data_IF_628891521731
#
_entry.id   IF_628891521731
#
_cell.length_a   1.000
_cell.length_b   1.000
_cell.length_c   1.000
_cell.angle_alpha   90.00
_cell.angle_beta   90.00
_cell.angle_gamma   90.00
#
_symmetry.space_group_name_H-M   'P 1'
#
loop_
_entity.id
_entity.type
_entity.pdbx_description
1 polymer ?
#
# COMPACT_ATOMS: atom_id res chain seq x y z
N UNK A 1 -18.01 -0.55 4.60
CA UNK A 1 -18.26 -0.34 3.14
C UNK A 1 -18.90 1.91 2.73
N UNK A 2 -19.27 2.18 3.89
CA UNK A 2 -20.14 3.44 3.47
C UNK A 2 -19.11 4.28 2.81
N UNK A 3 -17.78 4.73 3.19
CA UNK A 3 -16.77 5.44 2.56
C UNK A 3 -16.51 5.18 1.55
N UNK A 4 -17.07 3.96 0.57
CA UNK A 4 -16.93 4.14 -0.54
C UNK A 4 -17.77 4.11 -1.26
N UNK A 5 -19.35 4.37 -0.83
CA UNK A 5 -20.78 4.33 -1.58
C UNK A 5 -20.17 6.31 -1.49
N UNK A 6 -19.46 6.49 -0.33
CA UNK A 6 -19.41 8.07 -0.32
C UNK A 6 -18.39 8.71 -1.83
N UNK A 7 -17.66 7.62 -1.66
CA UNK A 7 -16.26 8.37 -2.19
C UNK A 7 -16.60 8.20 -3.90
N UNK A 8 -17.08 7.16 -3.96
CA UNK A 8 -17.70 6.89 -5.16
C UNK A 8 -18.78 7.93 -5.81
N UNK A 9 -19.88 8.57 -5.18
CA UNK A 9 -20.57 9.53 -5.23
C UNK A 9 -19.97 10.31 -6.07
N UNK A 10 -19.25 10.91 -4.99
CA UNK A 10 -18.04 12.40 -4.96
C UNK A 10 -17.42 12.63 -5.94
N UNK A 11 -16.64 11.35 -6.61
CA UNK A 11 -16.18 11.21 -7.70
C UNK A 11 -16.92 11.63 -8.91
N UNK A 12 -18.53 10.80 -8.85
CA UNK A 12 -18.79 11.31 -10.25
C UNK A 12 -19.67 12.92 -9.92
N UNK A 13 -20.01 13.27 -8.98
CA UNK A 13 -20.88 14.07 -9.05
C UNK A 13 -19.80 15.48 -8.47
N UNK A 14 -18.15 15.22 -8.53
CA UNK A 14 -17.41 16.65 -8.73
C UNK A 14 -16.50 17.05 -9.57
N UNK A 15 -16.38 18.02 -9.92
CA UNK A 15 -15.37 18.49 -10.69
C UNK A 15 -13.97 18.92 -10.41
N UNK A 16 -13.86 18.13 -9.07
CA UNK A 16 -12.45 18.38 -8.15
C UNK A 16 -12.55 17.06 -8.14
N UNK A 17 -10.59 16.72 -7.76
CA UNK A 17 -9.93 15.30 -7.43
C UNK A 17 -10.52 14.94 -5.84
N UNK A 18 -11.38 13.77 -5.85
CA UNK A 18 -11.76 13.63 -4.68
C UNK A 18 -11.01 12.10 -4.53
N UNK A 19 -9.91 11.78 -2.96
CA UNK A 19 -8.92 11.12 -2.30
C UNK A 19 -9.69 10.59 -1.05
N UNK A 20 -10.22 9.30 -0.44
CA UNK A 20 -9.78 9.08 0.71
C UNK A 20 -8.51 8.80 1.24
N UNK A 21 -8.01 9.38 2.34
CA UNK A 21 -6.99 9.10 2.54
C UNK A 21 -6.18 7.77 3.03
N UNK A 22 -7.36 6.94 3.95
CA UNK A 22 -7.21 5.75 4.93
C UNK A 22 -7.39 4.45 3.66
N UNK A 23 -8.10 4.78 2.56
CA UNK A 23 -7.84 3.89 1.43
C UNK A 23 -6.53 3.66 0.38
N UNK A 24 -6.69 4.78 -0.32
CA UNK A 24 -5.81 5.42 -1.24
C UNK A 24 -4.39 5.63 -0.34
N UNK A 25 -4.22 6.24 0.34
CA UNK A 25 -2.92 6.89 1.18
C UNK A 25 -2.10 5.66 1.34
N UNK A 26 -3.37 4.96 2.41
CA UNK A 26 -2.41 3.37 2.81
C UNK A 26 -1.68 2.70 2.00
N UNK A 27 -2.78 2.00 0.68
CA UNK A 27 -2.23 1.37 0.00
C UNK A 27 -1.17 2.07 -1.09
N UNK A 28 -0.90 3.19 -1.29
CA UNK A 28 0.40 3.93 -1.67
C UNK A 28 1.47 3.59 -1.06
N UNK A 29 1.58 3.88 0.23
CA UNK A 29 3.01 3.84 1.52
C UNK A 29 2.63 2.49 1.49
N UNK A 30 2.01 1.53 1.84
CA UNK A 30 2.34 -0.33 1.73
C UNK A 30 2.75 -0.46 0.51
N UNK A 31 2.27 -0.09 -1.02
CA UNK A 31 3.36 -0.50 -2.21
C UNK A 31 4.46 -0.11 -2.33
N UNK A 32 4.82 0.93 -1.74
CA UNK A 32 6.06 1.82 -1.99
C UNK A 32 6.97 1.01 -0.46
N UNK A 33 6.40 0.47 0.37
CA UNK A 33 7.20 -0.23 1.41
C UNK A 33 7.59 -1.84 0.83
N UNK A 34 6.47 -1.88 0.19
CA UNK A 34 6.58 -3.26 -0.57
C UNK A 34 7.88 -3.02 -1.57
N UNK A 35 7.54 -2.27 -2.32
CA UNK A 35 8.82 -2.10 -3.49
C UNK A 35 10.64 -1.68 -3.18
N UNK A 36 10.40 -1.09 -2.33
CA UNK A 36 11.69 -1.23 -1.26
C UNK A 36 12.59 -1.79 -0.94
N UNK A 37 11.27 -3.06 0.22
CA UNK A 37 11.55 -4.12 0.62
C UNK A 37 11.89 -5.38 -0.34
N UNK A 38 11.39 -5.09 -1.65
CA UNK A 38 11.60 -6.36 -2.59
C UNK A 38 13.15 -6.07 -3.19
N UNK A 39 12.97 -5.01 -3.62
CA UNK A 39 14.16 -4.14 -3.84
C UNK A 39 15.67 -4.70 -3.12
N UNK A 40 15.50 -4.70 -1.87
CA UNK A 40 16.63 -4.98 -0.78
C UNK A 40 16.53 -6.33 -1.23
N UNK A 41 15.63 -7.17 -0.81
CA UNK A 41 15.73 -8.84 -1.00
C UNK A 41 15.44 -9.44 -2.11
N UNK A 42 15.76 -8.77 -3.18
CA UNK A 42 15.97 -9.12 -4.28
C UNK A 42 14.59 -10.70 -5.46
N UNK A 43 14.01 -10.14 -4.45
CA UNK A 43 12.54 -10.82 -5.00
C UNK A 43 11.32 -10.19 -5.75
N UNK A 44 10.84 -11.15 -6.35
CA UNK A 44 10.09 -10.64 -7.72
C UNK A 44 8.51 -10.17 -7.18
N UNK A 45 7.72 -9.03 -7.46
CA UNK A 45 6.40 -8.68 -6.54
C UNK A 45 5.47 -9.75 -7.64
N UNK A 46 5.83 -10.40 -8.67
CA UNK A 46 4.81 -10.92 -9.80
C UNK A 46 4.59 -12.60 -8.87
N UNK A 47 5.69 -12.96 -8.67
CA UNK A 47 5.90 -14.61 -8.00
C UNK A 47 5.66 -14.65 -6.35
N UNK A 48 5.63 -13.68 -5.46
CA UNK A 48 5.27 -13.73 -4.15
C UNK A 48 4.10 -13.83 -3.69
N UNK A 49 4.45 -14.48 -3.16
CA UNK A 49 2.99 -15.25 -1.74
C UNK A 49 2.83 -13.83 -0.58
N UNK A 50 1.61 -13.30 -1.12
CA UNK A 50 1.22 -11.92 0.06
C UNK A 50 0.09 -12.14 0.64
N UNK A 51 -0.23 -12.19 1.71
CA UNK A 51 -1.16 -12.05 2.89
C UNK A 51 -1.07 -10.63 3.35
N UNK A 52 -2.58 -10.29 2.91
CA UNK A 52 -2.80 -9.41 3.15
C UNK A 52 -4.31 -9.49 4.54
N UNK A 53 -3.95 -9.37 5.90
CA UNK A 53 -4.64 -9.06 7.13
C UNK A 53 -5.59 -8.15 7.17
N UNK A 54 -6.77 -8.42 7.20
CA UNK A 54 -7.77 -6.88 6.76
C UNK A 54 -8.38 -7.18 5.94
N UNK A 55 -10.06 -7.39 5.64
CA UNK A 55 -10.63 -6.89 4.15
C UNK A 55 -11.07 -5.71 4.22
N UNK A 56 -10.49 -5.24 4.93
CA UNK A 56 -11.34 -3.14 5.00
C UNK A 56 -11.21 -2.59 3.99
N UNK A 57 -11.30 -1.09 4.87
CA UNK A 57 -11.12 -0.15 3.62
C UNK A 57 -9.74 0.00 3.11
N UNK A 58 -8.85 0.16 3.91
CA UNK A 58 -7.22 0.06 3.47
C UNK A 58 -7.05 -1.11 2.73
N UNK A 59 -7.34 -2.26 3.49
CA UNK A 59 -6.34 -3.89 3.26
C UNK A 59 -7.29 -4.55 1.62
N UNK A 60 -8.08 -3.76 1.60
CA UNK A 60 -9.18 -4.21 -0.15
C UNK A 60 -8.28 -2.74 -0.81
N UNK A 61 -8.11 -1.89 -0.99
CA UNK A 61 -7.20 -1.14 -1.83
C UNK A 61 -5.84 -1.15 -2.02
N UNK A 62 -5.13 -2.40 -0.30
CA UNK A 62 -3.58 -2.27 -0.90
C UNK A 62 -3.41 -3.33 -1.60
N UNK A 63 -4.77 -4.67 -1.52
CA UNK A 63 -4.37 -5.95 -2.34
C UNK A 63 -4.98 -5.24 -4.13
N UNK A 64 -5.60 -4.03 -4.13
CA UNK A 64 -6.01 -4.02 -5.47
C UNK A 64 -4.58 -3.13 -5.96
N UNK A 65 -3.95 -2.16 -5.58
CA UNK A 65 -2.99 -1.75 -5.69
C UNK A 65 -1.77 -2.66 -5.86
N UNK A 66 -1.57 -3.55 -5.01
CA UNK A 66 -0.36 -4.31 -5.29
C UNK A 66 -0.72 -5.08 -6.81
N UNK A 67 -2.02 -6.27 -6.63
CA UNK A 67 -2.67 -6.47 -7.82
C UNK A 67 -2.06 -5.70 -9.61
N UNK A 68 -2.27 -4.67 -9.35
CA UNK A 68 -2.31 -3.61 -10.63
C UNK A 68 -1.10 -3.65 -10.76
N UNK A 69 -0.19 -3.22 -9.69
CA UNK A 69 1.61 -3.33 -9.60
C UNK A 69 1.89 -4.47 -10.00
N UNK A 70 1.11 -5.38 -10.56
CA UNK A 70 2.24 -6.58 -11.09
C UNK A 70 2.12 -8.19 -9.79
N UNK A 71 1.40 -7.85 -9.08
CA UNK A 71 1.49 -9.03 -8.14
C UNK A 71 -0.08 -10.22 -8.33
N UNK A 72 0.27 -10.95 -8.02
CA UNK A 72 -0.87 -12.27 -8.33
C UNK A 72 -1.16 -13.06 -7.77
N UNK A 73 -0.02 -13.64 -6.78
CA UNK A 73 -0.48 -14.41 -5.48
C UNK A 73 -0.73 -13.50 -4.09
N UNK A 74 -2.14 -13.27 -3.90
CA UNK A 74 -2.57 -12.08 -3.34
C UNK A 74 -4.14 -13.00 -2.42
N UNK A 75 -3.66 -13.22 -1.20
CA UNK A 75 -5.00 -13.88 -0.44
C UNK A 75 -5.16 -12.91 0.50
N UNK A 76 -6.56 -12.30 0.48
CA UNK A 76 -7.55 -11.26 1.34
C UNK A 76 -7.62 -11.62 2.74
N UNK A 77 -7.93 -11.42 3.77
CA UNK A 77 -8.27 -12.34 4.93
C UNK A 77 -9.61 -11.12 5.38
N UNK A 78 -10.54 -11.39 6.28
CA UNK A 78 -11.17 -11.26 7.25
C UNK A 78 -11.14 -12.14 8.15
N UNK A 79 -11.64 -11.69 9.42
CA UNK A 79 -11.73 -12.61 11.04
C UNK A 79 -12.39 -13.67 10.90
N UNK A 80 -13.06 -14.08 9.79
CA UNK A 80 -13.15 -15.30 9.58
C UNK A 80 -12.70 -16.50 8.77
N UNK A 81 -11.85 -15.95 8.40
CA UNK A 81 -10.79 -16.68 7.31
C UNK A 81 -10.54 -16.09 5.83
N UNK A 82 -10.04 -16.49 4.55
CA UNK A 82 -10.64 -15.96 3.89
C UNK A 82 -11.43 -15.49 3.33
N UNK A 83 -11.53 -14.09 2.66
CA UNK A 83 -13.10 -13.38 2.12
C UNK A 83 -13.56 -14.27 1.30
N UNK A 84 -14.58 -14.52 0.86
CA UNK A 84 -15.57 -15.18 0.13
C UNK A 84 -16.71 -14.28 -0.35
N UNK A 85 -17.67 -14.57 -1.03
CA UNK A 85 -19.07 -14.25 -1.77
C UNK A 85 -19.97 -14.27 -0.37
N UNK A 86 -19.98 -14.70 0.52
CA UNK A 86 -21.02 -14.76 1.46
C UNK A 86 -20.76 -14.07 2.84
N UNK A 87 -19.56 -13.02 2.50
CA UNK A 87 -19.31 -12.35 3.48
C UNK A 87 -20.19 -11.39 3.80
N UNK A 88 -20.40 -11.02 5.27
CA UNK A 88 -22.25 -10.13 5.21
C UNK A 88 -22.14 -8.57 4.82
N UNK A 89 -20.98 -8.29 5.00
CA UNK A 89 -19.99 -6.57 4.48
C UNK A 89 -19.47 -6.76 3.36
N UNK A 90 -19.77 -8.09 2.35
CA UNK A 90 -19.38 -7.41 1.24
C UNK A 90 -19.82 -6.03 0.18
N UNK A 91 -18.85 -5.25 -0.24
CA UNK A 91 -18.74 -4.19 -0.73
C UNK A 91 -18.15 -4.56 -1.91
N UNK A 92 -18.36 -3.38 -3.30
CA UNK A 92 -18.33 -3.84 -4.61
C UNK A 92 -16.46 -4.83 -5.01
N UNK A 93 -15.78 -3.28 -4.60
CA UNK A 93 -14.70 -3.69 -4.88
C UNK A 93 -14.07 -4.93 -4.35
N UNK A 94 -14.60 -5.45 -2.97
CA UNK A 94 -14.02 -6.51 -2.38
C UNK A 94 -14.85 -7.58 -3.21
N UNK A 95 -15.87 -7.51 -3.78
CA UNK A 95 -16.15 -8.53 -4.72
C UNK A 95 -15.37 -8.62 -5.46
N UNK A 96 -14.81 -7.58 -6.31
CA UNK A 96 -13.90 -7.77 -7.71
C UNK A 96 -12.76 -8.28 -7.08
N UNK A 97 -12.44 -8.14 -6.50
CA UNK A 97 -11.50 -9.16 -5.86
C UNK A 97 -11.29 -10.19 -5.31
N UNK A 98 -12.66 -10.79 -4.95
CA UNK A 98 -12.62 -12.63 -4.58
C UNK A 98 -12.72 -12.71 -5.93
N UNK A 99 -12.86 -12.09 -7.32
CA UNK A 99 -13.11 -13.00 -8.28
C UNK A 99 -11.73 -12.77 -9.19
N UNK A 100 -11.26 -11.52 -8.78
CA UNK A 100 -9.68 -11.09 -9.55
C UNK A 100 -8.01 -11.87 -9.04
N UNK A 101 -8.58 -12.32 -7.52
CA UNK A 101 -7.28 -13.14 -6.94
C UNK A 101 -8.24 -14.87 -7.02
N UNK A 102 -9.12 -15.22 -7.35
CA UNK A 102 -9.61 -16.29 -7.58
C UNK A 102 -9.77 -16.97 -5.41
N UNK A 103 -10.11 -15.60 -4.95
CA UNK A 103 -10.10 -16.03 -3.61
C UNK A 103 -10.89 -17.07 -3.04
N UNK A 104 -11.78 -17.75 -3.73
CA UNK A 104 -12.95 -18.94 -3.77
C UNK A 104 -12.30 -20.25 -4.00
N UNK A 105 -10.91 -20.13 -4.33
CA UNK A 105 -10.13 -21.33 -4.24
C UNK A 105 -9.23 -21.61 -3.10
N UNK A 106 -9.48 -20.48 -2.55
CA UNK A 106 -8.29 -20.25 -1.49
C UNK A 106 -9.22 -20.33 0.26
N UNK A 107 -8.97 -21.14 0.89
CA UNK A 107 -9.37 -21.68 2.48
C UNK A 107 -8.79 -21.47 3.82
N UNK A 108 -9.37 -21.74 4.73
CA UNK A 108 -8.34 -21.35 5.93
C UNK A 108 -8.39 -20.02 6.69
N UNK A 109 -7.96 -20.00 7.50
CA UNK A 109 -7.34 -18.60 9.08
C UNK A 109 -5.61 -18.27 8.12
N UNK A 110 -5.09 -17.37 9.11
CA UNK A 110 -4.08 -16.36 8.95
C UNK A 110 -3.26 -17.40 9.08
N UNK A 111 -3.37 -17.76 10.21
CA UNK A 111 -1.51 -19.17 10.69
C UNK A 111 -1.78 -19.82 9.12
N UNK A 112 -3.10 -20.63 8.36
CA UNK A 112 -2.84 -21.35 7.26
C UNK A 112 -2.41 -21.05 6.26
N UNK A 113 -3.15 -19.53 5.63
CA UNK A 113 -2.30 -19.12 4.62
C UNK A 113 -1.28 -18.10 4.58
N UNK A 114 -0.33 -18.01 5.87
CA UNK A 114 0.83 -17.15 5.98
C UNK A 114 1.68 -17.70 6.36
N UNK A 115 1.80 -19.66 6.34
CA UNK A 115 2.86 -20.40 6.09
C UNK A 115 3.33 -19.90 4.62
N UNK A 116 4.82 -20.12 5.00
CA UNK A 116 5.86 -19.79 3.45
C UNK A 116 5.41 -18.46 2.93
N UNK A 117 4.67 -17.60 3.18
CA UNK A 117 4.36 -16.55 2.62
C UNK A 117 5.61 -15.69 2.50
N UNK A 118 5.65 -14.95 1.47
CA UNK A 118 6.66 -13.99 1.26
C UNK A 118 6.65 -12.44 2.02
N UNK A 119 5.46 -12.22 1.94
CA UNK A 119 5.07 -10.87 2.82
C UNK A 119 3.92 -11.04 3.32
N UNK A 120 3.33 -10.50 4.70
CA UNK A 120 2.51 -10.25 5.20
C UNK A 120 2.26 -9.19 6.04
N UNK A 121 1.17 -8.35 5.43
CA UNK A 121 0.39 -6.86 4.86
C UNK A 121 -0.82 -7.02 6.50
N UNK A 122 -0.59 -6.32 7.50
CA UNK A 122 -1.74 -5.75 8.39
C UNK A 122 -2.72 -4.51 8.62
N UNK A 123 -3.82 -4.89 8.64
CA UNK A 123 -4.47 -3.56 8.40
C UNK A 123 -6.03 -4.08 9.46
N UNK A 124 -5.92 -4.59 10.38
CA UNK A 124 -6.51 -5.25 11.39
C UNK A 124 -6.41 -5.71 12.24
N UNK A 125 -6.39 -6.17 13.40
CA UNK A 125 -6.33 -5.84 14.90
C UNK A 125 -4.98 -6.38 15.39
N UNK A 126 -4.79 -5.69 17.02
CA UNK A 126 -3.71 -5.67 17.55
C UNK A 126 -3.40 -7.01 17.99
N UNK A 127 -2.13 -7.51 17.63
CA UNK A 127 -1.41 -8.94 18.42
C UNK A 127 -2.02 -10.40 17.70
N UNK A 128 -2.54 -9.50 16.56
CA UNK A 128 -3.27 -10.80 15.30
C UNK A 128 -1.68 -11.69 14.64
N UNK A 129 -0.37 -10.75 14.84
CA UNK A 129 0.39 -11.86 14.11
C UNK A 129 1.34 -12.19 14.99
N UNK A 130 1.00 -13.54 15.57
CA UNK A 130 1.40 -14.44 16.54
C UNK A 130 3.00 -14.67 16.34
N UNK A 131 3.70 -14.77 17.47
CA UNK A 131 5.08 -15.06 17.05
C UNK A 131 5.07 -16.53 16.32
N UNK A 132 4.29 -17.62 16.63
CA UNK A 132 4.22 -19.07 15.71
C UNK A 132 3.63 -18.37 13.89
N UNK A 133 2.91 -17.92 14.05
CA UNK A 133 2.75 -17.02 12.44
C UNK A 133 3.93 -16.37 11.53
N UNK A 134 4.48 -15.62 12.25
CA UNK A 134 6.13 -15.02 12.01
C UNK A 134 6.91 -16.33 11.73
N UNK A 135 7.15 -16.82 12.56
CA UNK A 135 8.11 -17.70 12.93
C UNK A 135 7.47 -19.01 11.40
N UNK A 136 6.77 -18.91 10.91
CA UNK A 136 6.56 -19.59 9.83
C UNK A 136 6.10 -19.30 8.73
N UNK A 137 6.76 -17.95 8.50
CA UNK A 137 6.92 -17.41 6.94
C UNK A 137 8.32 -17.59 6.42
N UNK A 138 7.82 -17.51 4.76
CA UNK A 138 9.09 -17.80 4.16
C UNK A 138 10.54 -17.08 4.37
N UNK A 139 11.71 -17.60 4.42
CA UNK A 139 12.94 -17.05 4.11
C UNK A 139 13.42 -15.44 4.02
N UNK A 140 13.35 -14.72 4.40
CA UNK A 140 13.98 -12.79 4.12
C UNK A 140 12.43 -12.82 3.60
N UNK A 141 11.06 -12.85 4.79
CA UNK A 141 9.68 -12.49 4.62
C UNK A 141 10.08 -10.81 5.05
N UNK A 142 9.36 -10.03 4.35
CA UNK A 142 8.78 -8.77 4.74
C UNK A 142 7.43 -8.97 5.10
N UNK A 143 7.20 -7.82 6.23
CA UNK A 143 6.16 -7.79 7.30
C UNK A 143 6.02 -6.50 8.01
N UNK A 144 4.61 -5.54 7.50
CA UNK A 144 4.12 -5.06 8.08
C UNK A 144 2.71 -4.91 8.77
N UNK A 145 2.78 -4.06 9.81
CA UNK A 145 1.97 -4.46 10.91
C UNK A 145 1.42 -3.12 10.90
N UNK A 146 0.64 -2.46 10.38
CA UNK A 146 0.37 -1.18 10.19
C UNK A 146 -1.44 -0.84 10.85
N UNK A 147 -1.85 -2.02 11.93
CA UNK A 147 -3.06 -1.19 12.80
C UNK A 147 -2.34 0.11 14.13
N UNK A 148 -3.07 1.22 13.75
CA UNK A 148 -2.85 2.26 14.77
C UNK A 148 -3.85 2.24 16.32
N UNK A 149 -3.70 2.35 16.76
CA UNK A 149 -2.27 2.53 17.73
C UNK A 149 -1.42 1.62 17.93
N UNK A 150 -1.93 0.36 18.06
CA UNK A 150 -1.56 -0.80 18.62
C UNK A 150 -1.55 -1.86 17.33
N UNK A 151 -0.22 -2.49 16.85
CA UNK A 151 0.22 -3.38 15.67
C UNK A 151 -0.34 -4.28 15.59
N UNK A 152 -0.43 -5.07 14.84
CA UNK A 152 -0.87 -6.83 14.79
C UNK A 152 0.53 -7.44 15.05
N UNK A 153 1.67 -6.96 14.84
CA UNK A 153 3.14 -7.36 15.85
C UNK A 153 3.59 -5.81 16.05
N UNK A 154 4.54 -5.89 17.31
CA UNK A 154 5.60 -5.03 17.12
C UNK A 154 6.98 -5.05 16.72
N UNK A 155 7.48 -4.26 16.12
CA UNK A 155 8.39 -4.04 15.60
C UNK A 155 10.21 -5.13 16.18
N UNK A 156 9.64 -5.23 17.51
CA UNK A 156 10.77 -5.59 18.39
C UNK A 156 10.24 -6.97 18.23
N UNK A 157 9.03 -7.59 18.32
CA UNK A 157 8.31 -8.82 18.09
C UNK A 157 8.82 -9.44 16.73
N UNK A 158 8.77 -9.04 15.88
CA UNK A 158 8.36 -9.08 14.53
C UNK A 158 10.66 -9.48 14.75
N UNK A 159 10.93 -8.64 14.84
CA UNK A 159 12.76 -9.19 14.33
C UNK A 159 13.10 -9.87 15.37
N UNK A 160 13.00 -9.96 16.72
CA UNK A 160 12.74 -11.38 17.40
C UNK A 160 12.20 -12.64 17.38
N UNK A 161 11.48 -12.17 16.21
CA UNK A 161 10.95 -13.55 15.06
C UNK A 161 11.54 -14.39 14.24
N UNK A 162 12.71 -13.26 13.43
CA UNK A 162 13.67 -13.69 12.57
C UNK A 162 13.18 -12.66 11.35
N UNK A 163 12.35 -11.92 11.55
CA UNK A 163 12.25 -10.98 9.93
C UNK A 163 12.66 -10.31 9.84
N UNK A 164 13.11 -10.27 8.39
CA UNK A 164 14.21 -10.27 7.55
C UNK A 164 13.74 -8.29 7.65
N UNK A 165 12.42 -8.03 7.20
CA UNK A 165 12.08 -6.39 6.54
C UNK A 165 10.99 -6.47 7.25
N UNK A 166 10.89 -5.53 8.65
CA UNK A 166 9.68 -5.33 9.17
C UNK A 166 9.20 -4.04 9.31
N UNK A 167 8.41 -3.19 9.32
CA UNK A 167 7.52 -1.84 9.18
C UNK A 167 6.59 -2.03 9.90
N UNK A 168 5.71 -0.57 10.68
CA UNK A 168 4.79 -0.30 11.19
C UNK A 168 4.49 1.28 10.85
N UNK A 169 3.00 1.59 11.33
CA UNK A 169 2.52 2.32 11.06
C UNK A 169 3.07 3.56 11.97
N UNK A 170 3.67 3.22 13.07
CA UNK A 170 4.21 4.05 13.82
C UNK A 170 5.52 4.77 13.70
N UNK A 171 5.68 5.95 13.98
CA UNK A 171 6.79 6.75 14.08
C UNK A 171 8.34 6.22 15.22
N UNK A 172 7.78 5.56 16.03
CA UNK A 172 8.90 4.91 16.80
C UNK A 172 9.71 3.92 16.28
N UNK A 173 9.44 3.46 15.27
CA UNK A 173 10.34 2.06 14.96
C UNK A 173 10.72 2.64 13.80
N UNK A 174 11.95 1.66 13.10
CA UNK A 174 12.46 1.85 11.31
C UNK A 174 10.95 1.51 10.43
N UNK A 175 11.37 2.17 9.25
CA UNK A 175 10.22 1.58 8.43
C UNK A 175 8.78 1.94 8.82
N UNK A 176 8.93 3.60 8.68
CA UNK A 176 7.33 4.31 9.13
C UNK A 176 6.46 3.74 7.68
N UNK A 177 5.34 3.07 7.59
CA UNK A 177 4.57 2.42 6.72
C UNK A 177 3.04 3.82 6.97
N UNK A 178 3.04 4.22 6.72
CA UNK A 178 2.32 5.67 6.79
C UNK A 178 2.14 6.65 5.47
N UNK A 179 0.51 7.04 5.62
CA UNK A 179 0.04 7.45 4.46
C UNK A 179 0.27 9.07 4.51
N UNK A 180 1.18 9.60 5.73
CA UNK A 180 1.69 10.61 5.88
C UNK A 180 2.72 10.81 5.10
N UNK A 181 3.50 10.13 4.86
CA UNK A 181 4.71 10.36 2.94
C UNK A 181 3.64 10.38 1.84
N UNK A 182 2.47 10.34 1.96
CA UNK A 182 1.42 10.07 0.63
C UNK A 182 0.74 11.10 0.32
N UNK A 183 -0.08 11.93 1.07
CA UNK A 183 -0.94 12.87 0.50
C UNK A 183 -0.84 14.32 0.30
N UNK A 184 0.70 14.59 1.60
CA UNK A 184 1.00 15.80 1.15
C UNK A 184 1.44 16.10 -0.27
N UNK A 185 2.10 15.42 -0.90
CA UNK A 185 2.31 15.24 -2.43
C UNK A 185 1.36 14.66 -2.95
N UNK A 186 0.95 13.36 -3.45
CA UNK A 186 -0.85 13.45 -4.37
C UNK A 186 -1.50 14.91 -4.40
N UNK A 187 -1.73 15.23 -3.27
CA UNK A 187 -2.41 16.49 -3.64
C UNK A 187 -1.73 17.53 -4.26
N UNK A 188 -0.40 18.13 -3.39
CA UNK A 188 0.21 19.13 -4.18
C UNK A 188 0.00 18.96 -5.89
N UNK A 189 0.48 17.84 -6.17
CA UNK A 189 0.95 17.39 -7.66
C UNK A 189 -0.13 17.44 -8.45
N UNK A 190 -1.28 16.73 -7.84
CA UNK A 190 -3.10 17.09 -8.39
C UNK A 190 -3.61 18.45 -8.52
N UNK A 191 -3.25 19.92 -7.24
CA UNK A 191 -3.51 20.64 -7.51
C UNK A 191 -3.04 21.39 -8.67
N UNK A 192 -1.19 21.77 -8.72
CA UNK A 192 -0.66 22.06 -9.11
C UNK A 192 -0.72 22.49 -10.87
N UNK A 193 -1.29 20.95 -11.31
CA UNK A 193 -1.61 20.96 -12.63
C UNK A 193 -2.98 20.86 -12.79
N UNK A 194 -4.10 21.16 -11.95
CA UNK A 194 -5.41 21.19 -11.91
C UNK A 194 -5.58 19.64 -12.53
N UNK A 195 -5.50 18.68 -11.72
CA UNK A 195 -5.98 17.39 -12.32
C UNK A 195 -7.41 17.31 -11.74
N UNK A 196 -8.39 16.77 -12.77
CA UNK A 196 -9.78 16.41 -12.55
C UNK A 196 -10.23 15.44 -11.49
N UNK A 197 -9.17 14.72 -11.68
CA UNK A 197 -9.40 13.24 -10.90
C UNK A 197 -7.93 12.76 -10.33
N UNK A 198 -7.68 11.93 -9.22
CA UNK A 198 -6.68 10.81 -9.10
C UNK A 198 -6.89 9.78 -9.29
N UNK A 199 -5.80 9.26 -10.16
CA UNK A 199 -6.25 7.92 -11.15
C UNK A 199 -5.18 6.76 -10.76
N UNK A 200 -5.77 5.66 -11.07
CA UNK A 200 -4.77 4.60 -10.29
C UNK A 200 -3.45 4.79 -11.19
N UNK A 201 -3.19 5.34 -11.87
CA UNK A 201 -1.64 5.55 -12.84
C UNK A 201 -1.41 6.84 -11.63
N UNK A 202 -1.86 7.91 -10.96
CA UNK A 202 -1.21 8.05 -10.48
C UNK A 202 -0.82 7.73 -8.92
N UNK A 203 -1.42 6.64 -8.38
CA UNK A 203 -1.28 5.95 -7.47
C UNK A 203 -0.03 5.01 -7.10
N UNK A 204 0.12 4.89 -8.49
CA UNK A 204 1.05 3.96 -8.70
C UNK A 204 2.46 4.66 -8.72
N UNK A 205 2.48 5.95 -9.71
CA UNK A 205 3.68 6.53 -9.89
C UNK A 205 3.83 7.09 -8.52
N UNK A 206 3.07 7.32 -7.47
CA UNK A 206 3.64 7.73 -6.07
C UNK A 206 4.08 6.90 -5.49
N UNK A 207 3.62 5.39 -5.33
CA UNK A 207 4.35 4.47 -4.89
C UNK A 207 5.74 4.13 -5.34
N UNK A 208 5.67 4.35 -6.46
CA UNK A 208 7.00 3.81 -7.24
C UNK A 208 8.03 5.45 -7.02
N UNK A 209 7.82 6.32 -6.93
CA UNK A 209 8.64 7.77 -6.53
C UNK A 209 8.66 7.34 -4.72
N UNK A 210 8.11 7.43 -4.22
CA UNK A 210 8.90 6.91 -2.91
C UNK A 210 9.71 5.61 -2.88
N UNK A 211 9.46 4.53 -3.34
CA UNK A 211 10.19 3.44 -3.16
C UNK A 211 11.45 3.55 -3.76
N UNK A 212 11.91 4.17 -5.14
CA UNK A 212 13.10 4.86 -5.39
C UNK A 212 13.83 6.32 -4.95
N UNK A 213 13.08 6.78 -3.76
CA UNK A 213 13.68 8.26 -3.30
C UNK A 213 15.17 7.56 -2.58
N UNK A 214 14.90 6.44 -1.86
CA UNK A 214 16.18 5.73 -1.62
C UNK A 214 17.02 5.37 -2.50
N UNK A 215 18.04 5.25 -2.61
CA UNK A 215 19.06 4.42 -3.45
C UNK A 215 19.28 3.55 -3.06
N UNK A 216 19.73 2.45 -3.94
CA UNK A 216 20.05 0.76 -4.17
C UNK A 216 21.07 0.75 -3.01
N UNK A 217 22.44 1.86 -3.09
CA UNK A 217 23.12 2.01 -2.12
C UNK A 217 23.19 2.51 -0.71
N UNK A 218 21.71 2.54 -0.28
CA UNK A 218 21.24 3.19 1.22
C UNK A 218 20.48 2.51 1.47
N UNK A 219 19.80 1.54 0.63
CA UNK A 219 18.79 -0.07 1.45
C UNK A 219 19.53 -0.58 2.37
N UNK A 220 18.61 -0.77 3.63
CA UNK A 220 18.96 -1.70 4.47
C UNK A 220 17.41 -1.94 5.30
N UNK A 221 17.55 -3.23 5.82
CA UNK A 221 16.61 -3.50 6.17
C UNK A 221 15.77 -2.62 7.36
N UNK A 222 16.32 -1.42 7.89
CA UNK A 222 16.11 -0.38 8.45
C UNK A 222 15.56 1.25 7.62
N UNK A 223 15.80 0.85 6.41
CA UNK A 223 15.60 2.16 5.56
C UNK A 223 15.32 1.68 3.89
N UNK A 224 13.85 1.06 3.77
CA UNK A 224 13.30 0.54 2.74
C UNK A 224 12.30 2.06 2.41
N UNK A 225 11.97 2.98 3.31
CA UNK A 225 11.05 3.47 3.05
C UNK A 225 11.67 4.74 3.74
N UNK A 226 11.36 5.92 3.04
CA UNK A 226 12.17 7.26 3.35
C UNK A 226 11.32 7.80 4.38
N UNK A 227 12.09 8.19 5.31
CA UNK A 227 11.24 9.26 6.48
C UNK A 227 10.44 10.55 5.62
N UNK A 228 9.56 10.42 6.84
CA UNK A 228 8.26 11.58 6.62
C UNK A 228 9.01 12.79 6.69
N UNK A 229 9.93 13.37 7.50
CA UNK A 229 10.71 14.74 7.23
C UNK A 229 11.33 14.89 6.57
N UNK A 230 11.93 13.81 5.11
CA UNK A 230 12.61 13.82 4.10
C UNK A 230 11.74 14.86 3.48
N UNK A 231 12.95 16.04 3.26
CA UNK A 231 12.12 17.40 2.41
C UNK A 231 11.80 16.83 0.67
N UNK A 232 12.61 15.60 0.47
CA UNK A 232 12.68 15.33 -1.13
C UNK A 232 11.21 14.85 -1.04
N UNK A 233 10.56 14.06 0.18
CA UNK A 233 9.48 13.04 -0.31
C UNK A 233 8.26 13.56 -1.28
N UNK A 234 7.69 15.10 -0.32
CA UNK A 234 6.29 15.62 -0.90
C UNK A 234 6.74 16.35 -2.08
N UNK A 235 8.04 16.68 -2.71
CA UNK A 235 8.08 17.22 -3.99
C UNK A 235 8.33 16.11 -5.14
N UNK A 236 9.20 14.86 -4.62
CA UNK A 236 8.85 13.41 -5.34
C UNK A 236 7.90 12.96 -5.51
N UNK A 237 6.78 12.58 -4.78
CA UNK A 237 5.19 12.47 -5.03
C UNK A 237 5.06 13.35 -5.85
N UNK A 238 4.54 14.39 -5.98
CA UNK A 238 4.08 15.75 -6.49
C UNK A 238 4.63 15.86 -7.81
N UNK A 239 5.87 15.68 -7.93
CA UNK A 239 6.49 15.51 -9.80
C UNK A 239 5.67 14.30 -10.16
N UNK A 240 5.85 13.23 -9.76
CA UNK A 240 5.46 11.66 -9.68
C UNK A 240 3.51 11.99 -10.52
N UNK A 241 2.76 12.11 -9.59
CA UNK A 241 1.55 12.88 -9.93
C UNK A 241 1.69 13.61 -11.39
N UNK A 242 1.66 14.67 -10.62
CA UNK A 242 1.82 15.87 -11.74
C UNK A 242 2.38 14.92 -13.43
N UNK A 243 2.98 14.58 -13.80
CA UNK A 243 3.31 14.29 -15.08
C UNK A 243 2.48 12.93 -15.44
N UNK A 244 1.80 12.01 -14.72
CA UNK A 244 1.17 11.09 -14.92
C UNK A 244 -0.40 12.01 -14.80
N UNK A 245 -0.86 12.61 -14.48
CA UNK A 245 -1.60 13.31 -14.70
C UNK A 245 -1.64 14.55 -16.16
N UNK A 246 -0.66 15.05 -16.33
CA UNK A 246 -0.57 16.14 -17.83
C UNK A 246 -0.19 14.71 -18.81
N UNK A 247 0.27 13.65 -18.77
CA UNK A 247 0.33 12.37 -19.64
C UNK A 247 -0.79 11.88 -20.04
N UNK A 248 -2.52 11.92 -19.16
CA UNK A 248 -3.26 10.87 -18.86
C UNK A 248 -4.40 12.23 -19.79
N UNK A 249 -3.57 13.30 -19.93
CA UNK A 249 -4.58 14.48 -20.54
C UNK A 249 -5.92 14.93 -19.46
N UNK A 250 -5.98 14.87 -18.23
CA UNK A 250 -6.81 15.30 -17.36
C UNK A 250 -6.39 16.70 -16.33
N UNK A 251 -4.64 17.24 -16.53
CA UNK A 251 -4.25 18.20 -16.30
C UNK A 251 -5.10 19.35 -16.73
N UNK A 252 -5.47 20.55 -16.34
CA UNK A 252 -6.00 21.58 -16.37
C UNK A 252 -4.88 22.99 -16.75
N UNK A 253 -3.74 22.40 -15.94
CA UNK A 253 -2.85 23.47 -15.88
C UNK A 253 -1.42 22.84 -16.42
N UNK A 254 -1.40 21.91 -17.67
CA UNK A 254 0.13 21.28 -18.19
C UNK A 254 1.20 21.75 -18.18
N UNK A 255 1.19 23.21 -18.26
CA UNK A 255 2.51 23.73 -18.57
C UNK A 255 3.22 24.01 -16.99
N UNK A 256 2.37 23.97 -16.11
CA UNK A 256 3.20 23.53 -15.15
C UNK A 256 4.43 22.77 -14.97
N UNK A 257 4.61 21.68 -15.93
CA UNK A 257 5.34 20.04 -15.74
C UNK A 257 6.15 20.18 -17.10
N UNK A 258 5.31 20.66 -18.18
CA UNK A 258 5.54 21.03 -19.88
C UNK A 258 7.12 21.68 -20.03
N UNK A 259 7.48 22.31 -19.82
CA UNK A 259 9.04 22.74 -19.48
C UNK A 259 10.09 21.89 -18.63
N UNK A 260 10.11 20.96 -17.87
CA UNK A 260 11.07 20.44 -17.59
C UNK A 260 11.18 20.58 -16.01
N UNK A 261 10.90 21.66 -15.51
CA UNK A 261 11.41 22.70 -14.69
C UNK A 261 10.43 22.52 -13.12
N UNK A 262 9.67 21.11 -13.27
CA UNK A 262 8.69 21.34 -12.30
C UNK A 262 9.67 19.99 -11.13
N UNK A 263 9.86 20.80 -9.69
CA UNK A 263 10.52 19.61 -8.93
C UNK A 263 9.44 18.99 -7.78
N UNK A 264 8.59 19.48 -7.93
CA UNK A 264 7.47 19.29 -6.65
C UNK A 264 7.14 20.42 -5.70
#
# INVERSE_FOLDING_TARGET
PKCYEIENRLKEELEIPVFHDDQHGTAIACLAGVKGALRLVKKDLATAKIIVNGAGAAGANIARLLYLAGARDITLLVSSGVLHKDYKRLDSLQSELIDLLKLEEKHGNLAENAKGADILLGVSAAGAFTKEILENLADDAIVFAMANPNPEATYADMKAAGIRIAGTGRSDAPNQINNVAVFPGIFRGAIDVRASKITDEMKLAAADALAHLIPDSELNEENIMPSVFDPRVAPAVAKAVAEVAVKQGIAKNPKAVEDGSYEG
#
